data_IF_711398759278
#
_entry.id   IF_711398759278
#
_cell.length_a   1.000
_cell.length_b   1.000
_cell.length_c   1.000
_cell.angle_alpha   90.00
_cell.angle_beta   90.00
_cell.angle_gamma   90.00
#
_symmetry.space_group_name_H-M   'P 1'
#
loop_
_entity.id
_entity.type
_entity.pdbx_description
1 polymer ?
#
# COMPACT_ATOMS: atom_id res chain seq x y z
N UNK A 1 -3.46 -10.08 -4.43
CA UNK A 1 -3.53 -9.27 -4.57
C UNK A 1 -3.42 -8.34 -6.25
N UNK A 2 -3.68 -7.37 -6.83
CA UNK A 2 -3.82 -7.06 -8.28
C UNK A 2 -2.89 -5.32 -8.21
N UNK A 3 -1.95 -5.61 -8.73
CA UNK A 3 -1.02 -4.04 -9.13
C UNK A 3 -1.29 -3.43 -10.15
N UNK A 4 -2.02 -3.39 -10.57
CA UNK A 4 -2.35 -2.74 -12.21
C UNK A 4 -3.76 -2.50 -11.77
N UNK A 5 -4.02 -0.82 -12.46
CA UNK A 5 -5.18 -0.37 -12.84
C UNK A 5 -5.58 0.42 -14.33
N UNK A 6 -6.70 0.39 -14.62
CA UNK A 6 -6.60 1.14 -16.22
C UNK A 6 -7.63 2.40 -15.39
N UNK A 7 -7.28 4.11 -15.79
CA UNK A 7 -7.60 4.58 -16.01
C UNK A 7 -7.08 5.61 -17.11
N UNK A 8 -8.70 6.46 -17.66
CA UNK A 8 -8.17 7.09 -18.93
C UNK A 8 -8.04 6.29 -19.84
N UNK A 9 -7.83 5.30 -20.36
CA UNK A 9 -7.54 5.05 -21.59
C UNK A 9 -5.95 4.25 -21.26
N UNK A 10 -5.24 4.40 -20.30
CA UNK A 10 -3.85 4.12 -19.92
C UNK A 10 -4.29 3.02 -18.42
N UNK A 11 -3.05 2.09 -18.73
CA UNK A 11 -2.63 1.03 -17.62
C UNK A 11 -1.49 1.48 -16.81
N UNK A 12 -1.98 1.41 -15.76
CA UNK A 12 -0.76 1.77 -15.06
C UNK A 12 -0.43 0.00 -13.83
N UNK A 13 0.73 0.09 -13.99
CA UNK A 13 1.86 -1.18 -13.55
C UNK A 13 2.50 -0.71 -12.21
N UNK A 14 2.41 -1.17 -11.18
CA UNK A 14 3.74 -1.07 -10.16
C UNK A 14 4.22 -2.32 -10.18
N UNK A 15 5.06 -2.23 -9.50
CA UNK A 15 6.30 -3.50 -9.25
C UNK A 15 6.10 -4.34 -7.98
N UNK A 16 5.35 -3.56 -7.11
CA UNK A 16 5.87 -4.16 -5.40
C UNK A 16 4.29 -2.91 -4.75
N UNK A 17 4.35 -3.47 -3.38
CA UNK A 17 3.31 -3.33 -2.77
C UNK A 17 4.07 -1.50 -2.06
N UNK A 18 5.87 -1.45 -1.76
CA UNK A 18 6.17 -0.61 -1.74
C UNK A 18 6.02 0.64 -2.81
N UNK A 19 6.18 0.29 -3.74
CA UNK A 19 5.94 1.52 -4.97
C UNK A 19 4.57 1.89 -4.73
N UNK A 20 3.67 1.13 -4.67
CA UNK A 20 2.15 1.62 -4.59
C UNK A 20 1.76 2.75 -3.41
N UNK A 21 2.42 1.96 -2.91
CA UNK A 21 2.53 3.16 -1.16
C UNK A 21 3.07 4.14 -1.31
N UNK A 22 4.43 4.48 -1.95
CA UNK A 22 4.81 5.64 -2.51
C UNK A 22 4.48 6.56 -2.97
N UNK A 23 3.96 5.90 -4.28
CA UNK A 23 3.37 7.07 -5.21
C UNK A 23 1.80 7.38 -4.92
N UNK A 24 0.91 6.70 -3.77
CA UNK A 24 0.05 6.73 -3.60
C UNK A 24 -0.47 8.04 -2.54
N UNK A 25 1.36 8.83 -2.15
CA UNK A 25 1.07 9.75 -1.32
C UNK A 25 0.71 11.13 -1.92
N UNK A 26 0.12 11.71 -1.52
CA UNK A 26 0.15 13.55 -1.89
C UNK A 26 1.30 13.95 -2.38
N UNK A 27 1.92 14.84 -3.09
CA UNK A 27 3.04 15.43 -2.99
C UNK A 27 4.13 16.12 -2.06
N UNK A 28 5.37 15.32 -1.97
CA UNK A 28 6.20 15.78 -0.60
C UNK A 28 7.06 15.87 -1.50
N UNK A 29 7.75 17.27 -1.36
CA UNK A 29 9.55 17.68 -1.61
C UNK A 29 10.16 16.17 -1.21
N UNK A 30 10.10 15.56 -0.23
CA UNK A 30 11.50 14.61 0.57
C UNK A 30 11.04 13.11 -0.58
N UNK A 31 9.55 12.88 -0.78
CA UNK A 31 9.61 11.69 -1.94
C UNK A 31 9.67 11.92 -3.12
N UNK A 32 10.10 12.99 -3.82
CA UNK A 32 10.17 13.47 -4.68
C UNK A 32 11.93 13.91 -5.01
N UNK A 33 12.56 13.77 -4.08
CA UNK A 33 13.96 13.89 -4.09
C UNK A 33 14.24 12.71 -3.32
N UNK A 34 13.29 11.38 -2.87
CA UNK A 34 14.02 9.78 -2.94
C UNK A 34 13.91 9.34 -4.31
N UNK A 35 13.32 10.11 -4.74
CA UNK A 35 13.09 9.38 -6.11
C UNK A 35 11.43 8.59 -6.57
N UNK A 36 10.86 8.07 -4.94
CA UNK A 36 9.68 7.47 -5.13
C UNK A 36 8.13 8.25 -5.40
N UNK A 37 8.33 9.58 -5.71
CA UNK A 37 7.04 10.23 -5.86
C UNK A 37 6.50 9.42 -7.13
N UNK A 38 5.12 9.53 -7.43
CA UNK A 38 4.32 9.30 -8.63
C UNK A 38 4.81 10.55 -9.67
N UNK A 39 4.78 10.43 -10.65
CA UNK A 39 5.58 11.22 -11.79
C UNK A 39 4.51 12.32 -12.29
N UNK A 40 3.31 11.86 -12.01
CA UNK A 40 1.89 13.05 -12.48
C UNK A 40 0.81 12.61 -11.51
N UNK A 41 -0.30 13.61 -12.12
CA UNK A 41 -1.46 13.20 -10.75
C UNK A 41 -2.25 11.91 -11.36
N UNK A 42 -1.82 11.64 -12.99
CA UNK A 42 -3.01 10.15 -13.05
C UNK A 42 -2.21 8.99 -12.48
N UNK A 43 -0.78 8.93 -12.20
CA UNK A 43 -0.29 8.02 -12.08
C UNK A 43 -0.47 7.76 -10.43
N UNK A 44 -0.72 9.35 -9.81
CA UNK A 44 -1.46 8.97 -7.70
C UNK A 44 -2.50 8.63 -8.06
N UNK A 45 -2.98 8.69 -8.43
CA UNK A 45 -4.72 8.41 -8.40
C UNK A 45 -5.21 6.90 -9.31
N UNK A 46 -4.06 6.56 -10.03
CA UNK A 46 -3.87 5.33 -10.60
C UNK A 46 -3.56 4.31 -9.30
N UNK A 47 -2.42 5.16 -8.16
CA UNK A 47 -1.87 4.01 -7.19
C UNK A 47 -2.85 4.39 -5.75
N UNK A 48 -3.44 5.38 -5.55
CA UNK A 48 -4.74 5.28 -4.82
C UNK A 48 -5.49 4.37 -4.86
N UNK A 49 -6.02 4.08 -6.15
CA UNK A 49 -7.02 3.50 -6.70
C UNK A 49 -6.09 1.72 -6.73
N UNK A 50 -4.91 1.31 -7.06
CA UNK A 50 -4.61 0.17 -6.62
C UNK A 50 -4.42 0.27 -5.08
N UNK A 51 -3.99 0.98 -4.37
CA UNK A 51 -3.85 1.01 -3.02
C UNK A 51 -4.91 0.73 -1.86
N UNK A 52 -6.26 0.93 -2.32
CA UNK A 52 -7.62 0.98 -2.29
C UNK A 52 -8.51 -0.34 -2.35
N UNK A 53 -7.56 -0.88 -3.71
CA UNK A 53 -8.20 -2.43 -3.76
C UNK A 53 -7.28 -3.31 -3.22
N UNK A 54 -6.13 -2.97 -2.25
CA UNK A 54 -5.46 -4.10 -1.72
C UNK A 54 -5.62 -4.46 -0.30
N UNK A 55 -5.52 -5.72 0.01
CA UNK A 55 -6.45 -5.70 1.29
C UNK A 55 -5.42 -5.87 2.43
N UNK A 56 -6.02 -6.36 3.50
CA UNK A 56 -4.94 -5.81 4.96
C UNK A 56 -3.81 -7.03 4.95
N UNK A 57 -4.77 -8.10 4.80
CA UNK A 57 -3.73 -9.29 4.15
C UNK A 57 -1.93 -8.88 3.33
N UNK A 58 -2.74 -8.36 1.94
CA UNK A 58 -1.79 -7.64 0.95
C UNK A 58 -0.45 -6.89 1.58
N UNK A 59 -1.35 -6.32 2.69
CA UNK A 59 -0.28 -4.81 3.39
C UNK A 59 0.29 -6.07 3.81
N UNK A 60 -0.13 -6.74 5.09
CA UNK A 60 0.78 -7.39 6.70
C UNK A 60 1.75 -8.16 6.01
N UNK A 61 1.39 -9.01 4.63
CA UNK A 61 2.29 -9.88 4.15
C UNK A 61 4.02 -9.49 3.54
N UNK A 62 3.16 -8.14 3.18
CA UNK A 62 4.28 -7.57 2.49
C UNK A 62 4.84 -6.28 3.22
N UNK A 63 5.51 -6.39 3.98
CA UNK A 63 6.47 -5.08 4.76
C UNK A 63 7.69 -4.62 4.13
N UNK A 64 7.95 -3.03 4.18
CA UNK A 64 8.33 -2.57 3.21
C UNK A 64 10.00 -2.73 3.43
N UNK A 65 10.28 -3.48 4.71
CA UNK A 65 11.39 -4.19 5.22
C UNK A 65 11.68 -5.20 5.17
N UNK A 66 12.04 -6.09 5.21
CA UNK A 66 12.02 -7.78 5.52
C UNK A 66 12.24 -7.73 6.87
N UNK A 67 11.34 -8.95 7.46
CA UNK A 67 11.53 -9.37 9.25
C UNK A 67 12.86 -9.73 9.47
N UNK A 68 13.31 -10.52 8.27
CA UNK A 68 14.92 -10.72 8.51
C UNK A 68 15.66 -10.31 8.89
N UNK A 69 15.90 -8.78 8.19
CA UNK A 69 16.63 -7.37 7.78
C UNK A 69 16.35 -6.66 8.92
N UNK A 70 15.40 -6.16 9.70
CA UNK A 70 14.82 -5.58 11.06
C UNK A 70 14.18 -5.42 11.61
N UNK A 71 14.66 -5.20 13.30
CA UNK A 71 14.38 -5.28 13.95
C UNK A 71 12.54 -4.84 14.10
N UNK A 72 12.53 -3.17 13.99
CA UNK A 72 11.17 -2.71 13.60
C UNK A 72 9.90 -3.58 12.75
N UNK A 73 9.87 -3.98 11.97
CA UNK A 73 9.28 -4.83 11.40
C UNK A 73 9.18 -5.72 11.85
N UNK A 74 9.99 -6.47 13.02
CA UNK A 74 9.43 -8.00 13.78
C UNK A 74 8.77 -7.70 15.15
N UNK A 75 9.13 -5.95 15.56
CA UNK A 75 8.40 -5.95 16.71
C UNK A 75 6.81 -5.45 16.30
N UNK A 76 6.89 -4.75 15.16
CA UNK A 76 5.57 -4.62 14.53
C UNK A 76 4.34 -5.72 14.22
N UNK A 77 5.34 -6.39 13.56
CA UNK A 77 4.67 -7.84 13.65
C UNK A 77 4.30 -8.68 14.62
N UNK A 78 4.96 -8.97 15.29
CA UNK A 78 4.76 -9.82 16.39
C UNK A 78 3.99 -9.55 17.76
N UNK A 79 3.40 -7.72 17.46
CA UNK A 79 2.75 -7.35 18.49
C UNK A 79 1.01 -7.03 17.73
N UNK A 80 1.31 -8.45 17.11
CA UNK A 80 -0.70 -8.08 16.16
C UNK A 80 -1.21 -8.99 16.70
N UNK A 81 -2.33 -8.50 17.49
CA UNK A 81 -3.57 -9.93 17.70
C UNK A 81 -3.72 -10.66 16.56
N UNK A 82 -3.54 -11.96 16.68
CA UNK A 82 -3.95 -12.90 15.43
C UNK A 82 -5.53 -13.33 15.10
N UNK A 83 -6.42 -13.24 15.96
CA UNK A 83 -7.69 -13.71 16.13
C UNK A 83 -8.50 -12.37 15.55
N UNK A 84 -8.07 -10.92 16.29
CA UNK A 84 -8.23 -9.97 15.58
C UNK A 84 -7.93 -9.68 14.36
N UNK A 85 -6.64 -9.86 13.74
CA UNK A 85 -6.17 -9.70 12.38
C UNK A 85 -6.91 -10.70 11.33
N UNK A 86 -7.55 -11.86 11.82
CA UNK A 86 -7.77 -12.96 10.99
C UNK A 86 -9.21 -12.74 10.47
N UNK A 87 -10.13 -11.92 11.19
CA UNK A 87 -11.34 -11.26 11.23
C UNK A 87 -11.28 -10.06 10.38
N UNK A 88 -10.61 -9.30 9.62
CA UNK A 88 -10.28 -8.20 8.96
C UNK A 88 -9.40 -8.61 8.13
N UNK A 89 -8.75 -9.58 7.89
CA UNK A 89 -7.44 -9.79 7.00
C UNK A 89 -8.02 -9.34 5.76
N UNK A 90 -9.15 -9.90 5.15
CA UNK A 90 -9.26 -9.83 3.55
C UNK A 90 -10.25 -8.63 3.43
N UNK A 91 -10.59 -7.57 4.44
CA UNK A 91 -10.86 -6.36 3.82
C UNK A 91 -9.72 -5.24 3.56
N UNK A 92 -10.33 -4.76 1.72
CA UNK A 92 -9.99 -3.59 1.53
C UNK A 92 -9.43 -2.22 2.29
N UNK A 93 -8.31 -1.89 1.77
CA UNK A 93 -7.91 -0.75 2.50
C UNK A 93 -9.40 0.53 2.00
N UNK A 94 -9.75 0.82 1.49
CA UNK A 94 -10.93 0.98 0.98
C UNK A 94 -12.43 0.71 2.05
N UNK A 95 -12.29 -0.48 2.42
CA UNK A 95 -13.36 -0.70 3.50
C UNK A 95 -13.25 -0.45 4.87
N UNK A 96 -11.51 -0.59 4.70
CA UNK A 96 -11.17 -0.17 6.17
C UNK A 96 -11.22 1.22 6.59
N UNK A 97 -11.38 2.20 5.68
CA UNK A 97 -11.17 3.54 5.61
C UNK A 97 -12.77 4.05 5.54
N UNK A 98 -13.98 3.39 4.95
CA UNK A 98 -15.07 3.80 5.18
C UNK A 98 -15.56 2.81 6.62
N UNK A 99 -14.89 2.02 7.55
CA UNK A 99 -15.48 1.43 8.52
C UNK A 99 -14.96 2.53 9.83
N UNK A 100 -13.62 3.64 9.29
CA UNK A 100 -13.17 4.04 10.17
C UNK A 100 -13.89 5.51 10.27
N UNK A 101 -14.54 6.26 9.53
CA UNK A 101 -15.37 7.36 9.05
C UNK A 101 -16.23 6.98 9.37
#
# INVERSE_FOLDING_TARGET
MNLKTRLCGQTFIFKDVKEVLSKANEIKSGDILAGIAANDAAERVAAKRVLSELTLEDLRLNPVIPLEDDEVSRIIDADVNEPIYHSIKNWSVAEFREYVL
#
